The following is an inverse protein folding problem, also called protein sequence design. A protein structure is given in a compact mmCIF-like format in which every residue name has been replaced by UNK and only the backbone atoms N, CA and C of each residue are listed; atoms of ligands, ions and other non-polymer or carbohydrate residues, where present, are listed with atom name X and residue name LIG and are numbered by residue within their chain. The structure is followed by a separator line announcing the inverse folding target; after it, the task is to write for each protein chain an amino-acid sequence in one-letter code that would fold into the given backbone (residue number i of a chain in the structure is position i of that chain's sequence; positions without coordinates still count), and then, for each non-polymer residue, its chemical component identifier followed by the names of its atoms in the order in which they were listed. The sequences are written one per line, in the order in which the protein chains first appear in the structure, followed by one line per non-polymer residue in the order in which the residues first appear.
data_IF_684533089531
#
_entry.id   IF_684533089531
#
_cell.length_a   1.000
_cell.length_b   1.000
_cell.length_c   1.000
_cell.angle_alpha   90.00
_cell.angle_beta   90.00
_cell.angle_gamma   90.00
#
_symmetry.space_group_name_H-M   'P 1'
#
loop_
_entity.id
_entity.type
_entity.pdbx_description
1 polymer ?
#
# COMPACT_ATOMS: atom_id res chain seq x y z
N UNK A 1 1.34 13.43 0.87
CA UNK A 1 1.63 12.66 1.47
C UNK A 1 1.21 11.16 0.85
N UNK A 2 0.07 10.63 0.62
CA UNK A 2 -0.58 9.34 0.09
C UNK A 2 -0.37 9.10 -1.18
N UNK A 3 -0.01 10.68 -2.02
CA UNK A 3 0.94 9.74 -3.56
C UNK A 3 2.66 9.14 -3.67
N UNK A 4 3.22 9.70 -2.31
CA UNK A 4 4.06 9.32 -2.17
C UNK A 4 4.21 7.99 -1.51
N UNK A 5 3.37 7.51 -0.72
CA UNK A 5 3.06 6.34 -0.17
C UNK A 5 2.92 5.21 -1.46
N UNK A 6 2.37 5.85 -2.68
CA UNK A 6 2.11 4.86 -3.65
C UNK A 6 3.42 4.75 -4.92
N UNK A 7 4.23 4.96 -4.68
CA UNK A 7 5.21 4.83 -4.69
C UNK A 7 6.00 4.03 -4.84
N UNK A 8 5.58 3.12 -3.54
CA UNK A 8 5.92 1.61 -2.80
C UNK A 8 5.79 0.84 -3.70
N UNK A 9 4.43 0.42 -3.99
CA UNK A 9 4.20 -0.86 -5.05
C UNK A 9 4.24 -0.43 -6.13
N UNK A 10 5.06 0.90 -7.00
CA UNK A 10 5.81 0.99 -7.55
C UNK A 10 7.33 0.47 -7.78
N UNK A 11 7.98 0.74 -6.84
CA UNK A 11 9.14 0.51 -6.28
C UNK A 11 9.07 -1.34 -6.19
N UNK A 12 8.25 -1.85 -5.71
CA UNK A 12 7.99 -3.13 -5.18
C UNK A 12 7.63 -3.96 -6.50
N UNK A 13 7.10 -3.50 -7.45
CA UNK A 13 6.62 -3.81 -8.85
C UNK A 13 7.72 -4.01 -9.89
N UNK A 14 8.92 -2.56 -9.52
CA UNK A 14 10.50 -3.09 -10.48
C UNK A 14 11.23 -3.76 -9.62
N UNK A 15 11.39 -3.35 -8.42
CA UNK A 15 11.63 -4.42 -7.91
C UNK A 15 11.61 -5.84 -7.86
N UNK A 16 10.26 -6.69 -8.05
CA UNK A 16 9.92 -8.14 -8.25
C UNK A 16 10.37 -7.98 -10.04
N UNK A 17 10.42 -7.41 -10.94
CA UNK A 17 10.98 -7.35 -12.26
C UNK A 17 12.50 -7.44 -12.32
N UNK A 18 13.12 -7.16 -11.19
CA UNK A 18 14.71 -7.09 -11.56
C UNK A 18 15.29 -7.44 -10.63
N UNK A 19 14.90 -7.94 -9.55
CA UNK A 19 15.51 -9.24 -8.16
C UNK A 19 14.95 -10.61 -8.50
N UNK A 20 14.00 -10.77 -8.99
CA UNK A 20 13.31 -11.72 -9.00
C UNK A 20 13.04 -12.43 -10.75
N UNK A 21 13.91 -11.47 -11.29
CA UNK A 21 13.43 -11.74 -12.97
C UNK A 21 12.10 -12.77 -13.51
N UNK A 22 11.13 -11.61 -12.95
CA UNK A 22 9.32 -12.19 -13.63
C UNK A 22 9.54 -11.57 -14.36
N UNK A 23 8.82 -12.67 -15.45
CA UNK A 23 8.56 -12.39 -16.82
C UNK A 23 7.30 -11.72 -17.08
N UNK A 24 7.14 -10.02 -17.13
CA UNK A 24 5.83 -9.61 -17.67
C UNK A 24 5.81 -10.03 -18.80
N UNK A 25 3.93 -10.63 -19.13
CA UNK A 25 3.38 -10.34 -19.87
C UNK A 25 2.99 -8.91 -20.24
N UNK A 26 3.28 -8.98 -21.42
CA UNK A 26 2.80 -7.70 -22.37
C UNK A 26 1.06 -7.29 -21.84
N UNK A 27 0.56 -7.82 -21.60
CA UNK A 27 -1.11 -7.99 -21.08
C UNK A 27 -0.64 -7.13 -19.64
N UNK A 28 0.32 -7.59 -18.51
CA UNK A 28 0.46 -7.16 -17.08
C UNK A 28 1.45 -5.90 -17.23
N UNK A 29 2.11 -5.16 -18.40
CA UNK A 29 2.98 -4.52 -18.66
C UNK A 29 1.85 -3.26 -18.98
N UNK A 30 1.23 -3.59 -20.31
CA UNK A 30 -0.24 -2.32 -20.31
C UNK A 30 -1.16 -2.25 -18.95
N UNK A 31 -1.69 -3.25 -18.24
CA UNK A 31 -2.06 -3.58 -17.31
C UNK A 31 -1.41 -2.22 -15.86
N UNK A 32 -0.36 -2.17 -16.16
CA UNK A 32 0.28 -1.32 -15.03
C UNK A 32 0.66 -0.01 -15.39
N UNK A 33 0.59 0.04 -16.53
CA UNK A 33 0.42 1.60 -16.87
C UNK A 33 -0.78 1.98 -17.09
N UNK A 34 -1.98 1.33 -17.14
CA UNK A 34 -2.97 2.16 -17.39
C UNK A 34 -3.45 1.89 -15.38
N UNK A 35 -3.07 0.96 -14.69
CA UNK A 35 -3.33 1.52 -13.50
C UNK A 35 -2.51 2.68 -12.67
N UNK A 36 -1.29 2.71 -13.01
CA UNK A 36 -0.15 3.99 -12.48
C UNK A 36 -1.10 5.29 -13.08
N UNK A 37 -1.14 5.28 -14.58
CA UNK A 37 -1.68 6.46 -14.96
C UNK A 37 -3.04 6.39 -14.60
N UNK A 38 -4.02 5.54 -13.96
CA UNK A 38 -5.47 6.04 -13.19
C UNK A 38 -4.90 6.53 -12.24
N UNK A 39 -3.97 6.08 -11.18
CA UNK A 39 -3.78 6.91 -9.57
C UNK A 39 -2.95 8.24 -10.28
N UNK A 40 -2.21 8.56 -11.27
CA UNK A 40 -2.00 10.22 -11.56
C UNK A 40 -3.28 10.88 -11.65
N UNK A 41 -3.71 10.19 -12.71
CA UNK A 41 -5.42 10.85 -13.00
C UNK A 41 -6.20 11.00 -11.43
N UNK A 42 -6.47 9.62 -10.59
CA UNK A 42 -6.98 10.26 -9.01
C UNK A 42 -6.80 11.07 -8.18
N UNK A 43 -4.81 11.19 -8.00
CA UNK A 43 -4.65 12.27 -7.40
C UNK A 43 -4.43 13.41 -8.15
N UNK A 44 -5.23 13.60 -9.24
CA UNK A 44 -5.14 14.99 -9.95
C UNK A 44 -5.07 16.16 -8.99
N UNK A 45 -6.27 16.39 -8.52
CA UNK A 45 -6.51 17.56 -7.41
C UNK A 45 -5.52 17.53 -6.24
N UNK A 46 -4.66 16.20 -5.85
CA UNK A 46 -3.67 16.36 -4.74
C UNK A 46 -2.13 16.80 -5.30
N UNK A 47 -1.76 16.70 -6.75
CA UNK A 47 -1.33 16.69 -6.97
C UNK A 47 -0.67 18.02 -7.16
N UNK A 48 -1.50 19.21 -7.71
CA UNK A 48 -1.22 20.75 -7.51
C UNK A 48 -0.78 21.40 -6.16
N UNK A 49 -1.72 20.82 -4.94
CA UNK A 49 -1.99 21.18 -3.64
C UNK A 49 -1.13 20.76 -3.15
N UNK A 50 -0.07 19.81 -3.17
CA UNK A 50 1.31 19.37 -3.23
C UNK A 50 2.31 19.91 -3.32
N UNK A 51 1.95 20.57 -4.78
CA UNK A 51 3.24 21.35 -5.37
C UNK A 51 3.44 22.66 -5.45
N UNK A 52 1.69 22.96 -4.94
CA UNK A 52 1.62 24.78 -4.23
C UNK A 52 1.83 24.61 -2.75
N UNK A 53 1.55 24.10 -2.07
CA UNK A 53 2.06 23.77 -0.49
C UNK A 53 3.68 24.12 -0.78
N UNK A 54 4.19 25.53 -0.47
CA UNK A 54 5.35 26.11 -0.10
C UNK A 54 5.52 26.19 1.29
N UNK A 55 5.24 24.69 2.33
CA UNK A 55 5.00 24.76 3.48
C UNK A 55 5.33 23.11 3.91
N UNK A 56 5.61 22.22 2.57
CA UNK A 56 5.96 21.06 2.38
C UNK A 56 7.86 20.91 2.54
N UNK A 57 8.51 21.19 3.46
CA UNK A 57 9.93 21.19 3.00
C UNK A 57 10.76 19.75 2.11
N UNK A 58 11.53 20.21 1.85
CA UNK A 58 12.61 19.02 0.89
C UNK A 58 12.22 17.98 1.65
N UNK A 59 13.10 18.30 3.23
CA UNK A 59 13.02 17.00 4.18
C UNK A 59 12.22 16.45 4.04
N UNK A 60 11.19 16.65 4.23
CA UNK A 60 9.76 15.45 4.52
C UNK A 60 9.75 14.81 3.13
N UNK A 61 9.82 15.75 1.93
CA UNK A 61 9.77 14.70 0.96
C UNK A 61 10.82 13.64 0.63
N UNK A 62 11.63 14.15 1.26
CA UNK A 62 12.99 13.38 1.14
C UNK A 62 12.95 12.13 2.35
N UNK A 63 12.26 12.36 3.22
CA UNK A 63 11.75 11.50 4.32
C UNK A 63 11.03 10.02 3.76
N UNK A 64 10.19 11.11 3.20
CA UNK A 64 8.96 9.84 2.80
C UNK A 64 9.47 8.98 1.71
N UNK A 65 9.97 9.67 0.68
CA UNK A 65 10.83 8.78 -0.64
C UNK A 65 11.95 7.57 0.35
N UNK A 66 12.45 7.99 1.17
CA UNK A 66 13.34 6.92 2.08
C UNK A 66 12.53 6.06 1.96
N UNK A 67 11.19 6.26 2.91
CA UNK A 67 10.56 5.26 3.89
C UNK A 67 10.14 4.31 2.81
N UNK A 68 9.99 5.15 1.61
CA UNK A 68 8.89 4.33 0.52
C UNK A 68 9.62 3.57 0.41
N UNK A 69 10.87 3.53 -0.23
CA UNK A 69 12.31 2.79 -0.67
C UNK A 69 12.42 1.21 0.22
N UNK A 70 12.67 2.26 1.30
CA UNK A 70 12.96 1.15 2.87
C UNK A 70 11.77 -0.13 2.90
N UNK A 71 10.61 0.22 2.98
CA UNK A 71 9.53 -0.43 3.00
C UNK A 71 9.76 -1.47 1.79
N UNK A 72 9.67 -0.51 0.11
CA UNK A 72 9.39 -1.47 -0.70
C UNK A 72 10.76 -2.54 -0.74
N UNK A 73 12.11 -2.21 -0.26
CA UNK A 73 12.72 -3.06 -0.13
C UNK A 73 13.05 -4.47 0.89
N UNK A 74 12.03 -3.59 2.32
CA UNK A 74 11.42 -5.17 3.49
C UNK A 74 10.71 -5.61 2.21
N UNK A 75 9.72 -5.28 2.00
CA UNK A 75 8.69 -6.65 1.39
C UNK A 75 9.52 -7.28 0.18
N UNK A 76 10.46 -6.92 -0.92
CA UNK A 76 11.10 -7.37 -1.53
C UNK A 76 11.45 -8.17 -0.79
N UNK A 77 12.51 -8.11 0.27
CA UNK A 77 13.53 -9.05 1.19
C UNK A 77 12.42 -10.15 1.51
N UNK A 78 11.28 -9.86 2.38
CA UNK A 78 10.86 -10.08 2.65
C UNK A 78 10.27 -11.76 1.97
N UNK A 79 10.02 -11.66 0.26
CA UNK A 79 9.75 -12.64 -0.62
C UNK A 79 10.76 -13.49 -0.93
N UNK A 80 12.31 -13.36 -0.58
CA UNK A 80 13.11 -14.08 -0.14
C UNK A 80 13.34 -15.34 0.94
N UNK A 81 12.96 -14.27 2.07
CA UNK A 81 12.84 -14.93 3.47
C UNK A 81 11.57 -15.85 3.24
N UNK A 82 10.81 -15.86 2.66
CA UNK A 82 9.18 -16.72 2.30
C UNK A 82 10.12 -18.18 1.89
N UNK A 83 10.72 -18.00 1.35
CA UNK A 83 11.06 -19.34 0.36
C UNK A 83 12.36 -20.28 1.76
N UNK A 84 12.63 -19.85 2.69
CA UNK A 84 13.09 -20.20 3.90
C UNK A 84 12.08 -20.64 5.50
N UNK A 85 11.06 -19.53 5.23
CA UNK A 85 10.50 -19.47 6.60
C UNK A 85 8.70 -19.58 6.29
N UNK A 86 8.22 -20.19 7.27
CA UNK A 86 6.66 -20.20 6.67
C UNK A 86 6.23 -18.35 7.33
N UNK A 87 5.46 -18.39 6.29
CA UNK A 87 4.17 -17.23 6.95
C UNK A 87 4.08 -16.82 7.90
N UNK A 88 3.89 -17.76 9.34
CA UNK A 88 3.19 -17.59 10.43
C UNK A 88 4.54 -16.86 10.85
N UNK A 89 5.73 -17.79 10.83
CA UNK A 89 7.13 -17.59 11.89
C UNK A 89 7.49 -15.66 11.18
N UNK A 90 7.84 -15.23 9.88
CA UNK A 90 8.26 -14.17 9.42
C UNK A 90 7.50 -13.11 9.89
N UNK A 91 6.11 -13.59 10.11
CA UNK A 91 5.32 -12.19 10.73
C UNK A 91 5.60 -11.95 12.39
N UNK A 92 5.62 -13.49 12.55
CA UNK A 92 6.06 -13.49 14.08
C UNK A 92 7.43 -12.21 14.68
N UNK A 93 8.09 -13.26 13.84
CA UNK A 93 9.65 -12.23 13.66
C UNK A 93 9.95 -10.49 13.92
N UNK A 94 8.72 -10.19 12.82
CA UNK A 94 8.66 -8.90 12.27
C UNK A 94 7.63 -7.64 13.27
N UNK A 95 6.69 -8.62 14.22
CA UNK A 95 6.30 -8.12 15.27
C UNK A 95 6.91 -7.85 16.22
N UNK A 96 7.86 -9.02 16.76
CA UNK A 96 8.92 -8.87 17.85
C UNK A 96 9.81 -7.94 17.61
N UNK A 97 10.43 -8.45 16.67
CA UNK A 97 11.48 -6.94 16.15
C UNK A 97 10.96 -5.63 15.98
N UNK A 98 10.02 -5.84 15.44
CA UNK A 98 9.06 -4.30 15.76
C UNK A 98 8.75 -3.97 16.74
N UNK A 99 8.63 -4.66 17.55
CA UNK A 99 7.56 -4.09 19.00
C UNK A 99 9.25 -3.74 19.98
N UNK A 100 10.09 -4.61 19.63
CA UNK A 100 11.39 -4.60 20.63
C UNK A 100 12.15 -3.04 20.30
N UNK A 101 11.76 -2.82 18.89
CA UNK A 101 12.48 -1.37 18.38
C UNK A 101 11.83 -0.18 18.43
N UNK A 102 10.60 -0.42 18.96
CA UNK A 102 9.29 0.69 19.15
C UNK A 102 9.11 1.07 20.32
N UNK A 103 9.17 0.12 21.63
CA UNK A 103 9.38 0.44 23.19
C UNK A 103 10.41 1.39 23.38
N UNK A 104 11.20 1.98 23.04
CA UNK A 104 12.23 2.96 23.42
C UNK A 104 11.30 4.59 23.09
N UNK A 105 10.57 4.20 22.00
CA UNK A 105 9.67 5.36 21.51
C UNK A 105 8.12 5.42 21.77
N UNK A 106 8.04 4.20 22.89
CA UNK A 106 7.01 4.38 23.25
C UNK A 106 6.09 5.04 24.29
N UNK A 107 5.33 6.27 24.55
CA UNK A 107 4.90 6.88 25.28
C UNK A 107 3.96 6.40 26.36
N UNK A 108 4.23 5.04 27.76
CA UNK A 108 2.80 4.81 27.62
C UNK A 108 2.19 5.16 28.46
N UNK A 109 2.66 6.37 28.74
CA UNK A 109 1.55 7.09 29.94
C UNK A 109 0.20 7.93 28.99
N UNK A 110 0.28 7.60 28.21
CA UNK A 110 -0.29 8.11 27.07
C UNK A 110 -1.87 7.27 27.11
N UNK A 111 -1.34 6.04 27.32
CA UNK A 111 -2.38 4.50 27.38
C UNK A 111 -3.28 5.51 28.45
N UNK A 112 -3.30 5.47 29.22
CA UNK A 112 -3.98 5.92 30.55
C UNK A 112 -4.64 7.05 30.90
N UNK A 113 -4.85 7.97 29.41
CA UNK A 113 -5.57 9.07 29.30
C UNK A 113 -6.52 8.56 28.04
N UNK A 114 -6.45 7.82 27.37
CA UNK A 114 -7.39 7.76 26.41
C UNK A 114 -8.92 7.22 26.83
N UNK A 115 -9.73 7.61 26.25
CA UNK A 115 -11.47 7.72 26.13
C UNK A 115 -11.37 6.55 25.56
N UNK A 116 -12.91 5.65 25.84
CA UNK A 116 -13.33 4.41 25.70
C UNK A 116 -13.85 4.04 23.96
N UNK A 117 -13.72 4.95 23.32
CA UNK A 117 -14.11 4.96 21.71
C UNK A 117 -12.28 4.67 21.31
N UNK A 118 -11.62 5.80 21.98
CA UNK A 118 -9.90 5.66 21.23
C UNK A 118 -9.44 4.32 21.87
N UNK A 119 -9.64 3.44 22.84
CA UNK A 119 -8.90 2.09 22.73
C UNK A 119 -9.97 1.39 22.39
N UNK A 120 -11.38 1.02 21.90
CA UNK A 120 -11.76 0.24 20.52
C UNK A 120 -11.06 0.45 19.04
N UNK A 121 -10.93 1.81 19.03
CA UNK A 121 -10.14 2.20 17.88
C UNK A 121 -8.84 1.55 17.78
N UNK A 122 -7.95 1.42 19.28
CA UNK A 122 -6.37 0.71 19.17
C UNK A 122 -6.93 -0.32 19.37
N UNK A 123 -7.33 -0.79 19.95
CA UNK A 123 -7.61 -2.82 19.64
C UNK A 123 -8.35 -3.29 17.95
N UNK A 124 -8.98 -2.09 17.41
CA UNK A 124 -9.45 -2.73 16.11
C UNK A 124 -7.84 -2.41 15.34
N UNK A 125 -7.42 -1.28 15.30
CA UNK A 125 -5.84 -0.93 15.03
C UNK A 125 -4.58 -2.12 14.83
N UNK A 126 -4.80 -2.61 16.59
CA UNK A 126 -4.34 -3.93 16.37
C UNK A 126 -4.68 -4.74 15.69
N UNK A 127 -5.83 -5.88 15.47
CA UNK A 127 -6.02 -6.55 14.87
C UNK A 127 -5.74 -6.24 13.15
N UNK A 128 -6.61 -5.40 12.78
CA UNK A 128 -6.27 -4.84 11.34
C UNK A 128 -4.72 -5.16 10.67
N UNK A 129 -3.93 -4.29 11.44
CA UNK A 129 -2.41 -4.78 11.38
C UNK A 129 -2.45 -6.73 11.38
N UNK A 130 -2.48 -7.51 12.54
CA UNK A 130 -2.02 -8.30 12.29
C UNK A 130 -2.84 -9.22 11.73
N UNK A 131 -4.26 -8.83 10.69
CA UNK A 131 -4.83 -9.77 9.88
C UNK A 131 -4.52 -9.19 8.31
N UNK A 132 -4.02 -7.90 8.16
CA UNK A 132 -3.85 -7.25 6.98
C UNK A 132 -1.94 -7.51 6.49
N UNK A 133 -1.58 -7.63 7.56
CA UNK A 133 0.33 -8.01 7.65
C UNK A 133 0.60 -9.38 7.04
N UNK A 134 -0.46 -10.09 7.73
CA UNK A 134 -0.47 -11.87 7.84
C UNK A 134 -0.99 -12.18 6.74
N UNK A 135 -2.04 -11.56 5.48
CA UNK A 135 -2.47 -11.77 4.52
C UNK A 135 -1.93 -10.90 3.89
N UNK A 136 -1.01 -9.98 3.85
CA UNK A 136 0.26 -9.34 2.87
C UNK A 136 0.95 -10.40 2.52
N UNK A 137 1.70 -11.39 3.84
CA UNK A 137 2.93 -11.78 3.94
C UNK A 137 2.29 -13.16 3.28
N UNK A 138 1.37 -13.73 3.41
CA UNK A 138 0.69 -15.26 2.66
C UNK A 138 0.79 -14.81 1.14
N UNK A 139 0.10 -13.84 0.82
CA UNK A 139 0.09 -12.88 -0.52
C UNK A 139 1.38 -13.06 -1.47
N UNK A 140 2.70 -12.40 -0.76
CA UNK A 140 3.94 -12.53 -1.22
C UNK A 140 4.29 -13.75 -1.25
N UNK A 141 4.06 -15.11 -0.57
CA UNK A 141 4.58 -16.40 -0.19
C UNK A 141 3.80 -17.06 -1.65
N UNK A 142 2.35 -16.97 -2.10
CA UNK A 142 1.25 -17.12 -3.18
C UNK A 142 1.57 -17.00 -4.53
N UNK A 143 1.69 -15.69 -4.41
CA UNK A 143 1.63 -14.63 -5.95
C UNK A 143 3.05 -14.00 -6.36
N UNK A 144 3.32 -13.40 -7.02
CA UNK A 144 3.74 -13.07 -8.08
C UNK A 144 4.00 -11.30 -7.64
N UNK A 145 5.02 -10.36 -7.56
CA UNK A 145 5.61 -9.41 -7.11
C UNK A 145 4.34 -8.08 -7.25
N UNK A 146 4.21 -8.60 -9.26
CA UNK A 146 3.18 -7.67 -9.60
C UNK A 146 1.59 -7.60 -9.38
N UNK A 147 1.32 -8.88 -9.09
CA UNK A 147 -0.19 -8.76 -8.30
C UNK A 147 -0.45 -8.71 -6.74
N UNK A 148 0.72 -8.63 -6.11
CA UNK A 148 0.93 -7.88 -4.75
C UNK A 148 0.90 -6.39 -4.77
N UNK A 149 1.52 -5.56 -5.92
CA UNK A 149 1.72 -4.23 -6.04
C UNK A 149 0.75 -3.75 -6.69
N UNK A 150 -0.36 -4.57 -7.79
CA UNK A 150 -1.17 -4.17 -8.13
C UNK A 150 -2.56 -3.75 -7.42
N UNK A 151 -2.65 -4.67 -6.44
CA UNK A 151 -3.43 -5.07 -5.56
C UNK A 151 -3.62 -3.94 -4.16
N UNK A 152 -2.75 -3.92 -4.00
CA UNK A 152 -2.16 -2.73 -2.97
C UNK A 152 -2.13 -1.21 -3.35
N UNK A 153 -1.92 -1.39 -4.93
CA UNK A 153 -2.47 -0.16 -5.50
C UNK A 153 -3.84 -0.06 -5.57
N UNK A 154 -4.75 -0.65 -5.72
CA UNK A 154 -6.46 -0.42 -4.75
C UNK A 154 -6.05 0.29 -4.05
N UNK A 155 -5.80 -0.29 -2.73
CA UNK A 155 -6.19 0.33 -1.40
C UNK A 155 -6.67 1.98 -1.39
N UNK A 156 -5.71 3.09 -1.92
CA UNK A 156 -6.69 4.21 -1.83
C UNK A 156 -7.57 4.31 -2.20
N UNK A 157 -8.08 4.15 -3.43
CA UNK A 157 -9.60 3.65 -4.26
C UNK A 157 -10.57 3.37 -2.93
N UNK A 158 -10.07 2.14 -2.59
CA UNK A 158 -10.85 1.62 -1.63
C UNK A 158 -11.57 2.43 -0.32
N UNK A 159 -10.08 3.07 0.10
CA UNK A 159 -10.34 3.86 1.55
C UNK A 159 -11.29 5.01 1.08
N UNK A 160 -11.01 5.40 -0.26
CA UNK A 160 -11.85 6.99 -0.55
C UNK A 160 -13.36 5.78 -0.40
N UNK A 161 -13.75 4.82 -1.20
CA UNK A 161 -15.15 4.67 -1.21
C UNK A 161 -15.44 4.36 -0.23
N UNK A 162 -14.92 3.81 0.70
CA UNK A 162 -15.60 3.70 1.97
C UNK A 162 -15.54 4.92 2.76
N UNK A 163 -14.79 5.61 2.26
CA UNK A 163 -15.31 7.09 3.15
C UNK A 163 -16.20 7.47 2.64
N UNK A 164 -16.85 8.00 1.12
CA UNK A 164 -17.90 7.87 0.88
C UNK A 164 -19.22 7.35 1.57
N UNK A 165 -18.84 6.36 1.53
CA UNK A 165 -20.07 5.57 2.05
C UNK A 165 -20.40 5.70 3.64
N UNK A 166 -19.60 5.88 4.23
CA UNK A 166 -19.22 6.50 5.82
C UNK A 166 -19.96 7.98 5.93
N UNK A 167 -19.68 8.62 4.89
CA UNK A 167 -20.25 9.91 4.90
C UNK A 167 -21.83 10.21 4.56
N UNK A 168 -21.74 8.86 3.77
CA UNK A 168 -23.87 9.01 3.55
C UNK A 168 -24.67 8.39 4.25
N UNK A 169 -23.97 7.36 5.55
CA UNK A 169 -24.46 7.39 6.68
C UNK A 169 -24.91 7.88 7.88
N UNK A 170 -23.37 9.10 8.17
CA UNK A 170 -23.39 9.85 9.26
C UNK A 170 -22.79 11.25 8.66
N UNK A 171 -23.64 11.75 7.75
CA UNK A 171 -22.79 13.59 7.25
C UNK A 171 -22.71 14.25 7.87
N UNK A 172 -23.28 14.28 9.82
CA UNK A 172 -22.95 15.37 10.27
C UNK A 172 -21.54 14.98 10.77
N UNK A 173 -20.60 14.24 10.93
CA UNK A 173 -19.45 13.94 11.33
C UNK A 173 -18.47 13.59 10.39
N UNK A 174 -18.50 13.64 9.39
CA UNK A 174 -17.17 13.50 8.72
C UNK A 174 -17.77 14.60 7.03
N UNK A 175 -16.43 15.17 7.16
CA UNK A 175 -16.22 15.74 5.83
C UNK A 175 -16.46 15.83 4.45
N UNK A 176 -16.97 15.84 3.40
CA UNK A 176 -16.92 15.39 1.95
C UNK A 176 -15.41 15.84 1.05
N UNK A 177 -14.79 14.96 0.89
CA UNK A 177 -13.49 15.44 0.08
C UNK A 177 -14.38 15.17 -1.68
N UNK A 178 -14.76 16.71 -1.87
CA UNK A 178 -15.36 16.90 -3.17
C UNK A 178 -14.67 16.43 -4.32
N UNK A 179 -14.55 14.89 -4.93
CA UNK A 179 -13.60 14.88 -5.41
C UNK A 179 -14.12 15.21 -7.50
N UNK A 180 -13.60 15.97 -8.07
CA UNK A 180 -13.90 16.15 -9.70
C UNK A 180 -14.03 14.93 -10.56
N UNK A 181 -14.57 15.09 -11.40
CA UNK A 181 -15.04 14.01 -12.29
C UNK A 181 -13.95 13.02 -12.74
N UNK A 182 -12.72 13.84 -13.00
CA UNK A 182 -10.90 13.11 -13.46
C UNK A 182 -10.81 12.21 -12.89
N UNK A 183 -11.00 12.46 -11.25
CA UNK A 183 -10.61 11.40 -10.13
C UNK A 183 -11.50 10.52 -10.36
N UNK A 184 -13.02 10.19 -10.32
CA UNK A 184 -13.68 9.06 -10.70
C UNK A 184 -13.15 8.25 -11.91
N UNK A 185 -12.76 8.88 -13.40
CA UNK A 185 -12.41 8.23 -14.25
C UNK A 185 -11.02 7.48 -14.01
N UNK A 186 -9.93 8.22 -13.15
CA UNK A 186 -9.00 8.11 -12.75
C UNK A 186 -9.17 6.69 -11.63
N UNK A 187 -10.13 6.72 -10.78
CA UNK A 187 -10.37 4.70 -10.32
C UNK A 187 -10.71 4.15 -10.39
N UNK A 188 -11.82 4.64 -12.14
CA UNK A 188 -11.94 3.20 -12.98
C UNK A 188 -10.76 2.10 -13.45
N UNK A 189 -9.57 3.56 -13.94
CA UNK A 189 -8.55 3.24 -14.97
C UNK A 189 -7.46 2.66 -13.93
N UNK A 190 -7.68 2.69 -12.70
CA UNK A 190 -7.03 2.03 -11.64
C UNK A 190 -7.50 0.64 -11.56
N UNK A 191 -8.91 0.43 -11.26
CA UNK A 191 -9.74 -1.00 -11.22
C UNK A 191 -9.49 -1.83 -12.23
N UNK A 192 -9.23 -1.09 -14.07
CA UNK A 192 -9.43 -1.82 -14.62
C UNK A 192 -8.05 -2.40 -14.94
N UNK A 193 -7.07 -1.59 -15.02
CA UNK A 193 -5.43 -1.58 -14.87
C UNK A 193 -4.91 -2.87 -13.62
N UNK A 194 -5.27 -2.81 -12.34
CA UNK A 194 -5.11 -4.01 -11.23
C UNK A 194 -5.66 -4.92 -11.97
N UNK A 195 -6.87 -5.24 -12.49
CA UNK A 195 -7.70 -6.51 -13.17
C UNK A 195 -6.78 -6.97 -14.58
N UNK A 196 -6.61 -6.34 -15.23
CA UNK A 196 -5.00 -6.42 -16.45
C UNK A 196 -4.06 -6.93 -16.15
N UNK A 197 -3.91 -6.30 -14.73
CA UNK A 197 -2.33 -6.55 -14.29
C UNK A 197 -2.61 -8.04 -13.64
N UNK A 198 -3.21 -8.19 -12.65
CA UNK A 198 -3.56 -9.33 -12.45
C UNK A 198 -3.61 -11.16 -13.13
N UNK A 199 -4.28 -10.51 -14.16
CA UNK A 199 -4.66 -11.76 -15.65
C UNK A 199 -3.40 -12.52 -15.90
N UNK A 200 -2.25 -11.47 -16.25
CA UNK A 200 -0.93 -12.13 -16.62
C UNK A 200 -0.62 -13.67 -15.81
N UNK A 201 -0.63 -14.63 -16.85
CA UNK A 201 0.02 -15.65 -16.79
C UNK A 201 1.24 -15.88 -16.29
N UNK A 202 1.43 -16.58 -15.40
CA UNK A 202 2.57 -17.43 -14.95
C UNK A 202 3.51 -18.21 -16.65
N UNK A 203 4.67 -17.46 -17.29
CA UNK A 203 4.81 -17.29 -18.02
C UNK A 203 6.44 -18.69 -17.44
N UNK A 204 5.47 -19.96 -17.31
CA UNK A 204 6.80 -20.66 -16.69
C UNK A 204 7.88 -20.93 -17.71
N UNK A 205 8.89 -20.11 -17.39
CA UNK A 205 10.45 -20.58 -18.26
C UNK A 205 10.72 -22.27 -17.44
N UNK A 206 10.32 -22.91 -18.12
CA UNK A 206 10.93 -24.05 -18.17
C UNK A 206 12.02 -24.19 -17.88
N UNK A 207 13.02 -24.70 -16.89
CA UNK A 207 14.51 -24.19 -16.89
C UNK A 207 14.97 -25.32 -18.13
N UNK A 208 16.06 -24.72 -18.98
CA UNK A 208 16.71 -25.55 -19.83
C UNK A 208 17.89 -26.03 -18.84
#
# INVERSE_FOLDING_TARGET
MQLVLQLAPFILLLGGVFLYKETFSRIQLIGAIMLFGGLGLFFNQRIPIILSSSQESIEGVVLVVFSAVAWASYALAQKRLLVSFTSRQLTLVIYVLGGLLLIPFSQFLSLANLSEWQWVALIFCCFNTVIGYGAFTRAMHIWDTSKVSAVISIAPIFTYLSNKLAIYIAPDVYFDAEMDTLAYIGAIFVIIGAMVASMGKRTSRTPK
#
